data_IF_509132875431
#
_entry.id   IF_509132875431
#
_cell.length_a   1.000
_cell.length_b   1.000
_cell.length_c   1.000
_cell.angle_alpha   90.00
_cell.angle_beta   90.00
_cell.angle_gamma   90.00
#
_symmetry.space_group_name_H-M   'P 1'
#
loop_
_entity.id
_entity.type
_entity.pdbx_description
1 polymer ?
#
# COMPACT_ATOMS: atom_id res chain seq x y z
N UNK A 1 -41.94 17.24 -8.07
CA UNK A 1 -41.15 17.52 -9.68
C UNK A 1 -40.10 17.01 -9.04
N UNK A 2 -39.37 17.28 -7.89
CA UNK A 2 -37.90 16.96 -7.38
C UNK A 2 -37.53 15.61 -7.39
N UNK A 3 -38.55 14.11 -7.43
CA UNK A 3 -38.78 12.62 -7.00
C UNK A 3 -38.15 12.42 -8.49
N UNK A 4 -39.10 13.27 -9.58
CA UNK A 4 -38.82 12.73 -11.12
C UNK A 4 -37.51 13.00 -11.62
N UNK A 5 -37.01 13.98 -10.91
CA UNK A 5 -35.54 14.50 -11.37
C UNK A 5 -34.26 13.93 -10.67
N UNK A 6 -34.23 13.23 -9.64
CA UNK A 6 -33.50 12.08 -8.57
C UNK A 6 -33.81 11.13 -9.60
N UNK A 7 -35.00 10.55 -10.25
CA UNK A 7 -34.64 8.96 -10.63
C UNK A 7 -34.36 9.33 -12.18
N UNK A 8 -34.30 10.28 -12.77
CA UNK A 8 -34.15 10.60 -14.11
C UNK A 8 -32.51 10.91 -14.24
N UNK A 9 -31.27 11.19 -12.97
CA UNK A 9 -30.70 11.63 -12.87
C UNK A 9 -29.69 10.33 -12.92
N UNK A 10 -30.39 9.27 -11.89
CA UNK A 10 -30.26 8.07 -11.27
C UNK A 10 -29.62 7.02 -12.80
N UNK A 11 -31.55 6.93 -13.49
CA UNK A 11 -31.01 6.08 -14.94
C UNK A 11 -29.94 6.62 -15.85
N UNK A 12 -29.40 7.94 -15.91
CA UNK A 12 -28.62 8.70 -16.75
C UNK A 12 -27.13 8.09 -16.54
N UNK A 13 -26.61 8.32 -15.10
CA UNK A 13 -26.05 7.74 -14.48
C UNK A 13 -25.79 6.58 -14.36
N UNK A 14 -26.41 5.50 -14.60
CA UNK A 14 -26.13 4.41 -14.67
C UNK A 14 -26.00 3.73 -16.39
N UNK A 15 -26.75 4.18 -17.21
CA UNK A 15 -26.60 4.49 -18.68
C UNK A 15 -25.12 5.42 -18.90
N UNK A 16 -24.76 6.36 -18.52
CA UNK A 16 -23.48 6.70 -18.42
C UNK A 16 -21.70 5.74 -17.98
N UNK A 17 -22.13 5.06 -16.79
CA UNK A 17 -21.29 4.10 -16.47
C UNK A 17 -21.15 3.00 -17.46
N UNK A 18 -22.43 2.45 -17.95
CA UNK A 18 -22.66 1.56 -19.11
C UNK A 18 -22.10 2.05 -20.85
N UNK A 19 -22.09 3.34 -20.78
CA UNK A 19 -21.43 3.71 -22.33
C UNK A 19 -20.22 3.61 -22.01
N UNK A 20 -19.77 4.23 -20.79
CA UNK A 20 -18.04 4.37 -20.40
C UNK A 20 -17.30 2.65 -20.95
N UNK A 21 -17.95 1.55 -19.94
CA UNK A 21 -17.90 0.05 -20.20
C UNK A 21 -17.64 0.28 -21.45
N UNK A 22 -18.36 0.44 -22.34
CA UNK A 22 -18.37 -0.30 -23.71
C UNK A 22 -17.59 0.46 -24.48
N UNK A 23 -17.28 1.73 -24.46
CA UNK A 23 -16.13 2.26 -25.00
C UNK A 23 -15.11 2.12 -24.67
N UNK A 24 -14.27 1.56 -23.34
CA UNK A 24 -13.25 1.20 -23.20
C UNK A 24 -13.36 -0.38 -23.83
N UNK A 25 -14.60 -1.26 -23.62
CA UNK A 25 -13.88 -2.45 -24.68
C UNK A 25 -14.13 -2.40 -25.80
N UNK A 26 -14.68 -1.58 -26.92
CA UNK A 26 -14.29 -0.76 -27.77
C UNK A 26 -12.83 -0.53 -28.11
N UNK A 27 -11.90 -0.15 -27.38
CA UNK A 27 -10.89 0.68 -27.34
C UNK A 27 -9.87 -0.02 -26.91
N UNK A 28 -10.02 -1.21 -25.95
CA UNK A 28 -9.18 -2.45 -26.09
C UNK A 28 -8.76 -3.29 -27.14
N UNK A 29 -10.69 -3.63 -27.49
CA UNK A 29 -10.85 -4.54 -28.45
C UNK A 29 -9.41 -3.90 -30.37
N UNK A 30 -9.97 -2.73 -29.84
CA UNK A 30 -9.46 -2.21 -31.65
C UNK A 30 -7.82 -1.71 -31.21
N UNK A 31 -7.33 -1.74 -29.89
CA UNK A 31 -5.89 -1.84 -29.52
C UNK A 31 -4.89 -3.37 -29.83
N UNK A 32 -5.79 -4.29 -29.97
CA UNK A 32 -5.01 -5.57 -30.58
C UNK A 32 -4.22 -6.12 -29.21
N UNK A 33 -4.58 -5.71 -27.77
CA UNK A 33 -3.76 -6.10 -26.78
C UNK A 33 -4.62 -7.08 -26.43
N UNK A 34 -4.58 -8.31 -25.34
CA UNK A 34 -4.65 -9.39 -24.89
C UNK A 34 -5.19 -8.53 -23.49
N UNK A 35 -6.04 -8.87 -22.60
CA UNK A 35 -6.10 -7.90 -21.50
C UNK A 35 -4.68 -8.86 -20.59
N UNK A 36 -4.59 -9.57 -20.92
CA UNK A 36 -2.87 -10.46 -20.06
C UNK A 36 -1.76 -9.23 -20.39
N UNK A 37 -1.89 -8.57 -21.05
CA UNK A 37 -1.00 -7.37 -21.77
C UNK A 37 -0.40 -6.22 -20.72
N UNK A 38 0.38 -6.33 -19.60
CA UNK A 38 0.26 -5.76 -18.72
C UNK A 38 1.08 -3.54 -19.33
N UNK A 39 0.84 -2.97 -19.59
CA UNK A 39 1.43 -1.78 -20.07
C UNK A 39 2.72 -1.26 -19.54
N UNK A 40 3.72 -0.96 -20.42
CA UNK A 40 5.06 -0.52 -19.97
C UNK A 40 4.53 0.65 -18.85
N UNK A 41 3.72 1.22 -19.53
CA UNK A 41 3.34 2.31 -18.66
C UNK A 41 2.64 1.98 -16.81
N UNK A 42 2.19 0.93 -17.06
CA UNK A 42 1.07 0.45 -15.45
C UNK A 42 2.99 -0.41 -14.91
N UNK A 43 3.47 -1.03 -15.42
CA UNK A 43 4.59 -1.49 -14.66
C UNK A 43 5.62 -0.44 -13.95
N UNK A 44 5.89 0.70 -15.19
CA UNK A 44 6.54 2.00 -14.60
C UNK A 44 5.95 2.66 -13.15
N UNK A 45 4.78 2.48 -12.87
CA UNK A 45 3.46 3.29 -12.14
C UNK A 45 3.52 2.23 -10.93
N UNK A 46 3.54 1.27 -10.95
CA UNK A 46 3.46 0.31 -9.58
C UNK A 46 5.47 0.08 -9.54
N UNK A 47 5.80 0.60 -9.95
CA UNK A 47 7.46 0.51 -9.81
C UNK A 47 7.90 1.82 -8.68
N UNK A 48 7.17 2.97 -9.21
CA UNK A 48 7.48 4.49 -9.01
C UNK A 48 6.23 3.99 -7.52
N UNK A 49 5.39 3.46 -7.29
CA UNK A 49 4.85 3.24 -5.88
C UNK A 49 5.28 2.42 -4.64
N UNK A 50 6.12 1.42 -5.31
CA UNK A 50 6.79 1.01 -4.38
C UNK A 50 7.69 1.82 -3.79
N UNK A 51 8.12 2.53 -4.09
CA UNK A 51 9.44 3.69 -3.55
C UNK A 51 8.36 4.81 -2.64
N UNK A 52 7.79 5.15 -3.24
CA UNK A 52 6.04 5.69 -2.38
C UNK A 52 5.90 5.29 -1.07
N UNK A 53 5.88 4.19 -1.64
CA UNK A 53 4.91 3.19 -0.43
C UNK A 53 6.09 2.75 0.52
N UNK A 54 7.16 2.31 0.28
CA UNK A 54 8.27 2.49 1.48
C UNK A 54 8.70 3.75 2.23
N UNK A 55 8.19 4.87 2.29
CA UNK A 55 8.61 6.14 2.66
C UNK A 55 6.89 6.16 3.21
N UNK A 56 6.15 6.13 2.95
CA UNK A 56 5.10 6.20 3.50
C UNK A 56 4.98 4.63 4.67
N UNK A 57 5.17 3.96 4.65
CA UNK A 57 5.44 2.60 5.24
C UNK A 57 6.24 2.73 6.54
N UNK A 58 7.13 3.23 6.53
CA UNK A 58 8.25 3.68 7.50
C UNK A 58 7.94 5.02 8.09
N UNK A 59 7.14 6.04 7.72
CA UNK A 59 6.54 6.91 8.37
C UNK A 59 5.09 6.86 9.37
N UNK A 60 4.18 6.19 8.87
CA UNK A 60 3.18 5.40 9.43
C UNK A 60 3.93 4.10 10.54
N UNK A 61 5.01 3.59 10.35
CA UNK A 61 5.44 2.88 11.73
C UNK A 61 5.55 3.71 13.01
N UNK A 62 6.54 4.88 12.61
CA UNK A 62 7.05 5.71 13.42
C UNK A 62 6.05 6.56 14.36
N UNK A 63 5.37 6.56 12.96
CA UNK A 63 3.97 7.18 14.12
C UNK A 63 3.18 6.25 14.87
N UNK A 64 3.19 4.94 14.51
CA UNK A 64 2.39 4.11 15.82
C UNK A 64 3.18 3.49 16.92
N UNK A 65 4.32 3.71 16.41
CA UNK A 65 5.48 3.68 17.49
C UNK A 65 5.67 4.79 18.58
N UNK A 66 5.48 6.07 17.89
CA UNK A 66 5.10 7.27 18.99
C UNK A 66 4.10 7.13 19.45
N UNK A 67 3.12 6.88 18.91
CA UNK A 67 1.79 7.17 19.42
C UNK A 67 1.52 6.37 20.56
N UNK A 68 1.42 5.05 20.29
CA UNK A 68 1.27 4.12 21.09
C UNK A 68 2.53 3.71 22.64
N UNK A 69 4.01 4.33 22.77
CA UNK A 69 5.04 3.94 23.37
C UNK A 69 4.31 4.62 24.60
N UNK A 70 3.60 4.72 24.90
CA UNK A 70 2.36 4.94 26.34
C UNK A 70 1.84 3.66 26.78
N UNK A 71 2.17 2.79 26.05
CA UNK A 71 1.04 1.82 25.94
C UNK A 71 1.96 0.79 26.00
N UNK A 72 3.10 0.73 25.85
CA UNK A 72 3.95 -0.48 26.29
C UNK A 72 4.13 -0.67 27.91
N UNK A 73 5.15 -1.43 28.16
CA UNK A 73 4.90 -2.16 29.08
C UNK A 73 5.82 -1.14 30.17
N UNK A 74 4.77 -1.01 31.55
CA UNK A 74 4.82 0.24 32.43
C UNK A 74 6.59 -0.18 33.31
N UNK A 75 7.36 0.54 34.31
CA UNK A 75 8.41 0.33 34.96
C UNK A 75 8.56 -0.84 35.58
N UNK A 76 9.37 -1.94 35.96
CA UNK A 76 9.43 -3.45 36.50
C UNK A 76 8.99 -2.62 38.33
N UNK A 77 8.23 -3.89 38.64
CA UNK A 77 8.10 -4.19 40.31
C UNK A 77 8.85 -4.44 40.76
N UNK A 78 9.64 -5.48 40.20
CA UNK A 78 10.60 -6.24 40.90
C UNK A 78 12.21 -6.63 40.41
N UNK A 79 13.43 -6.87 40.77
CA UNK A 79 14.35 -7.37 39.94
C UNK A 79 14.38 -8.43 39.21
N UNK A 80 13.57 -9.12 39.20
CA UNK A 80 13.51 -10.52 37.97
C UNK A 80 12.94 -9.78 36.61
N UNK A 81 12.04 -8.55 36.93
CA UNK A 81 10.96 -8.30 36.08
C UNK A 81 12.37 -7.20 35.48
N UNK A 82 13.00 -6.49 35.81
CA UNK A 82 14.14 -5.63 35.02
C UNK A 82 14.91 -6.51 34.43
N UNK A 83 15.38 -7.76 34.73
CA UNK A 83 15.78 -8.81 33.65
C UNK A 83 14.60 -8.89 32.41
N UNK A 84 14.06 -8.92 32.87
CA UNK A 84 13.46 -9.50 31.71
C UNK A 84 12.92 -8.26 30.91
N UNK A 85 12.56 -7.10 31.12
CA UNK A 85 12.61 -6.19 30.33
C UNK A 85 13.95 -5.36 29.89
N UNK A 86 15.18 -5.07 29.90
CA UNK A 86 16.29 -5.84 29.37
C UNK A 86 16.53 -6.65 28.30
N UNK A 87 15.68 -8.09 28.55
CA UNK A 87 16.21 -9.13 27.68
C UNK A 87 14.54 -9.03 26.28
N UNK A 88 13.80 -8.30 26.74
CA UNK A 88 13.04 -7.38 25.50
C UNK A 88 13.00 -6.09 24.50
N UNK A 89 13.75 -5.34 25.84
CA UNK A 89 14.14 -4.06 24.86
C UNK A 89 15.32 -4.68 23.80
N UNK A 90 16.51 -5.79 24.05
CA UNK A 90 17.71 -6.21 23.14
C UNK A 90 16.80 -7.27 22.15
N UNK A 91 16.13 -8.11 22.29
CA UNK A 91 14.84 -8.54 21.12
C UNK A 91 14.35 -7.40 20.42
N UNK A 92 13.86 -6.26 20.74
CA UNK A 92 13.33 -5.61 20.04
C UNK A 92 14.64 -4.59 19.27
N UNK A 93 15.21 -4.58 19.71
CA UNK A 93 16.55 -3.88 18.80
C UNK A 93 16.88 -4.94 17.48
N UNK A 94 17.11 -5.97 17.97
CA UNK A 94 17.29 -7.09 16.92
C UNK A 94 16.28 -7.30 15.66
N UNK A 95 14.98 -7.17 16.37
CA UNK A 95 13.38 -7.12 15.50
C UNK A 95 13.81 -6.01 14.35
N UNK A 96 13.81 -4.89 15.07
CA UNK A 96 13.78 -3.55 14.38
C UNK A 96 14.81 -3.43 13.14
N UNK A 97 16.20 -3.94 13.62
CA UNK A 97 17.66 -3.93 12.45
C UNK A 97 16.57 -4.85 11.52
N UNK A 98 16.08 -6.59 11.58
CA UNK A 98 16.08 -7.17 10.67
C UNK A 98 14.41 -6.41 9.56
N UNK A 99 13.62 -5.96 10.68
CA UNK A 99 12.70 -5.30 9.81
C UNK A 99 12.99 -4.03 8.86
N UNK A 100 13.84 -3.12 9.31
CA UNK A 100 13.96 -2.50 8.37
C UNK A 100 15.06 -2.87 7.49
N UNK A 101 15.74 -3.46 7.75
CA UNK A 101 16.85 -4.05 6.46
C UNK A 101 15.63 -4.88 5.39
N UNK A 102 14.85 -5.96 6.13
CA UNK A 102 14.20 -6.72 4.66
C UNK A 102 13.43 -6.31 4.07
N UNK A 103 12.54 -5.02 4.79
CA UNK A 103 11.81 -4.38 4.17
C UNK A 103 12.42 -3.40 3.13
N UNK A 104 13.49 -2.75 3.69
CA UNK A 104 14.31 -1.74 2.16
C UNK A 104 14.48 -2.43 1.28
N UNK A 105 15.28 -3.59 1.48
CA UNK A 105 15.87 -4.57 0.62
C UNK A 105 14.87 -4.76 -0.50
N UNK A 106 13.62 -5.38 0.25
CA UNK A 106 12.41 -5.71 -0.89
C UNK A 106 11.96 -4.93 -1.64
N UNK A 107 11.33 -3.37 -0.97
CA UNK A 107 10.51 -2.01 -1.49
C UNK A 107 11.49 -1.96 -2.64
N UNK A 108 13.15 -1.77 -2.43
CA UNK A 108 14.28 -1.46 -3.17
C UNK A 108 14.23 -2.36 -4.27
N UNK A 109 14.31 -3.64 -3.92
CA UNK A 109 13.85 -4.34 -5.52
C UNK A 109 12.82 -4.68 -6.36
N UNK A 110 11.77 -4.48 -5.49
CA UNK A 110 10.70 -4.33 -6.32
C UNK A 110 10.16 -3.02 -7.11
N UNK A 111 10.86 -1.96 -6.57
CA UNK A 111 10.93 -0.85 -7.11
C UNK A 111 11.97 -0.16 -8.46
N UNK A 112 13.21 -0.97 -8.05
CA UNK A 112 14.15 -0.94 -9.55
C UNK A 112 14.25 -2.26 -10.65
N UNK A 113 13.44 -3.23 -9.94
CA UNK A 113 14.14 -4.57 -10.92
C UNK A 113 12.40 -4.66 -11.58
N UNK A 114 11.58 -3.73 -12.04
CA UNK A 114 10.33 -3.99 -12.88
C UNK A 114 10.52 -4.32 -13.69
N UNK A 115 9.26 -5.14 -14.18
CA UNK A 115 9.73 -5.98 -15.74
C UNK A 115 9.60 -4.65 -16.49
N UNK A 116 10.48 -4.76 -17.33
CA UNK A 116 10.85 -3.53 -18.40
C UNK A 116 10.24 -4.70 -19.55
N UNK A 117 9.24 -4.14 -20.92
CA UNK A 117 9.35 -5.31 -22.33
C UNK A 117 10.44 -4.29 -22.57
N UNK A 118 11.41 -5.20 -23.10
CA UNK A 118 12.59 -5.09 -24.32
C UNK A 118 12.47 -5.65 -25.40
#
# INVERSE_FOLDING_TARGET
MTNILIVLALVLGVLAIAQLARVYELTSRLRGKREEDISPGDNRLNAALWWVFMVVYYIFFFWLFFRYRDRMLPISGSEHGEALDKLLNFNWIILFIAFFLTNTLLFWFAGKYYFRQG
#
